data_IF_967146717663
#
_entry.id   IF_967146717663
#
_cell.length_a   1.000
_cell.length_b   1.000
_cell.length_c   1.000
_cell.angle_alpha   90.00
_cell.angle_beta   90.00
_cell.angle_gamma   90.00
#
_symmetry.space_group_name_H-M   'P 1'
#
loop_
_entity.id
_entity.type
_entity.pdbx_description
1 polymer ?
#
# COMPACT_ATOMS: atom_id res chain seq x y z
N UNK A 1 -7.69 21.62 -11.62
CA UNK A 1 -6.76 21.07 -11.59
C UNK A 1 -7.11 20.14 -13.33
N UNK A 2 -6.01 19.29 -13.28
CA UNK A 2 -5.98 19.02 -14.77
C UNK A 2 -6.94 17.66 -14.76
N UNK A 3 -8.15 17.89 -15.41
CA UNK A 3 -8.77 16.35 -15.54
C UNK A 3 -7.80 15.57 -16.29
N UNK A 4 -6.91 15.88 -17.09
CA UNK A 4 -6.44 15.12 -18.55
C UNK A 4 -5.10 14.39 -17.88
N UNK A 5 -4.13 14.79 -16.96
CA UNK A 5 -3.07 14.06 -16.29
C UNK A 5 -3.99 12.80 -15.93
N UNK A 6 -4.58 12.77 -14.80
CA UNK A 6 -5.10 11.91 -13.78
C UNK A 6 -5.98 10.95 -14.81
N UNK A 7 -7.15 11.35 -16.00
CA UNK A 7 -7.72 10.64 -16.52
C UNK A 7 -6.13 9.58 -17.79
N UNK A 8 -5.11 10.35 -18.15
CA UNK A 8 -3.93 9.28 -18.78
C UNK A 8 -3.24 8.61 -17.71
N UNK A 9 -3.33 8.72 -16.47
CA UNK A 9 -2.87 7.70 -15.86
C UNK A 9 -3.82 6.53 -15.19
N UNK A 10 -4.82 6.70 -15.38
CA UNK A 10 -6.06 6.20 -14.88
C UNK A 10 -5.65 5.06 -16.23
N UNK A 11 -5.83 6.13 -17.44
CA UNK A 11 -5.69 4.77 -18.55
C UNK A 11 -4.57 3.78 -18.80
N UNK A 12 -3.69 4.46 -18.37
CA UNK A 12 -2.47 3.75 -18.50
C UNK A 12 -2.02 2.51 -17.22
N UNK A 13 -3.07 2.86 -16.24
CA UNK A 13 -3.36 1.85 -15.08
C UNK A 13 -4.14 0.69 -15.50
N UNK A 14 -5.30 1.17 -16.12
CA UNK A 14 -5.94 0.41 -16.56
C UNK A 14 -5.58 -0.59 -17.62
N UNK A 15 -4.18 -0.29 -18.90
CA UNK A 15 -3.90 -1.15 -19.71
C UNK A 15 -3.20 -2.22 -19.15
N UNK A 16 -2.00 -1.55 -18.13
CA UNK A 16 -0.93 -2.14 -17.14
C UNK A 16 -1.73 -3.20 -16.71
N UNK A 17 -3.26 -3.17 -15.75
CA UNK A 17 -3.86 -4.36 -14.76
C UNK A 17 -4.36 -5.00 -15.84
N UNK A 18 -4.46 -4.78 -17.25
CA UNK A 18 -4.54 -5.54 -18.37
C UNK A 18 -4.01 -6.93 -18.88
N UNK A 19 -2.43 -6.19 -19.16
CA UNK A 19 -1.65 -6.86 -19.18
C UNK A 19 -0.82 -7.92 -18.29
N UNK A 20 -1.17 -7.13 -16.92
CA UNK A 20 -0.83 -7.96 -15.64
C UNK A 20 -1.87 -9.28 -15.61
N UNK A 21 -3.48 -9.20 -15.46
CA UNK A 21 -4.14 -10.09 -15.14
C UNK A 21 -3.89 -11.27 -16.76
N UNK A 22 -3.59 -11.31 -17.74
CA UNK A 22 -3.07 -12.03 -19.03
C UNK A 22 -1.68 -12.50 -18.50
N UNK A 23 -0.97 -12.27 -18.13
CA UNK A 23 0.38 -12.60 -17.62
C UNK A 23 0.35 -13.83 -16.08
N UNK A 24 -1.15 -13.91 -15.52
CA UNK A 24 -1.32 -14.14 -14.21
C UNK A 24 -0.98 -15.82 -14.54
N UNK A 25 -0.40 -16.94 -13.83
CA UNK A 25 -0.52 -17.96 -14.47
C UNK A 25 -2.16 -18.64 -14.19
N UNK A 26 -2.51 -19.44 -14.69
CA UNK A 26 -3.74 -20.16 -14.46
C UNK A 26 -3.19 -21.46 -13.76
N UNK A 27 -4.42 -21.33 -12.94
CA UNK A 27 -4.00 -22.75 -11.99
C UNK A 27 -4.46 -24.01 -12.63
N UNK A 28 -5.43 -23.90 -13.17
CA UNK A 28 -5.90 -25.20 -13.77
C UNK A 28 -4.79 -25.74 -14.98
N UNK A 29 -4.01 -25.20 -16.10
CA UNK A 29 -3.67 -25.20 -17.06
C UNK A 29 -2.30 -24.84 -17.17
N UNK A 30 -1.45 -24.49 -16.13
CA UNK A 30 0.07 -23.80 -15.79
C UNK A 30 0.78 -25.33 -15.48
N UNK A 31 2.02 -25.82 -15.79
CA UNK A 31 2.70 -26.48 -14.86
C UNK A 31 3.55 -25.58 -14.14
N UNK A 32 3.71 -26.15 -13.24
CA UNK A 32 5.03 -25.16 -12.00
C UNK A 32 5.55 -25.13 -12.17
N UNK A 33 6.72 -23.87 -12.04
CA UNK A 33 8.26 -23.79 -12.74
C UNK A 33 9.06 -24.49 -11.56
N UNK A 34 9.94 -25.58 -12.17
CA UNK A 34 10.72 -26.42 -11.48
C UNK A 34 11.96 -25.64 -10.56
N UNK A 35 12.28 -24.33 -11.18
CA UNK A 35 13.07 -23.89 -10.61
C UNK A 35 12.66 -22.58 -10.04
N UNK A 36 13.34 -22.90 -8.51
CA UNK A 36 12.67 -22.05 -7.52
C UNK A 36 12.69 -20.32 -7.96
N UNK A 37 14.59 -19.95 -8.31
CA UNK A 37 14.55 -18.81 -8.55
C UNK A 37 13.75 -17.93 -9.50
N UNK A 38 13.86 -18.73 -10.76
CA UNK A 38 12.76 -18.29 -11.66
C UNK A 38 11.17 -18.09 -11.49
N UNK A 39 10.86 -19.08 -10.52
CA UNK A 39 9.68 -18.69 -9.82
C UNK A 39 9.14 -17.44 -9.00
N UNK A 40 10.26 -17.55 -8.43
CA UNK A 40 10.55 -15.89 -6.90
C UNK A 40 10.84 -14.73 -8.46
N UNK A 41 11.51 -14.58 -8.83
CA UNK A 41 11.88 -13.37 -9.93
C UNK A 41 10.57 -12.89 -10.19
N UNK A 42 9.43 -14.46 -10.79
CA UNK A 42 8.59 -14.37 -11.32
C UNK A 42 7.05 -13.53 -10.52
N UNK A 43 7.34 -13.70 -9.52
CA UNK A 43 6.46 -13.70 -8.48
C UNK A 43 6.81 -11.90 -8.11
N UNK A 44 8.11 -11.82 -7.96
CA UNK A 44 8.69 -10.41 -7.10
C UNK A 44 8.14 -9.60 -8.13
N UNK A 45 8.41 -9.78 -9.54
CA UNK A 45 7.55 -9.17 -10.88
C UNK A 45 6.51 -8.99 -10.70
N UNK A 46 5.53 -9.79 -10.59
CA UNK A 46 4.53 -9.47 -10.74
C UNK A 46 3.89 -8.73 -9.29
N UNK A 47 4.72 -9.09 -8.09
CA UNK A 47 4.12 -8.43 -6.78
C UNK A 47 4.16 -6.59 -7.16
N UNK A 48 5.20 -6.19 -7.49
CA UNK A 48 6.03 -5.15 -8.05
C UNK A 48 5.01 -4.35 -9.08
N UNK A 49 4.64 -5.12 -10.11
CA UNK A 49 3.59 -4.44 -11.15
C UNK A 49 2.36 -4.20 -10.46
N UNK A 50 1.89 -5.08 -9.46
CA UNK A 50 0.70 -4.52 -8.77
C UNK A 50 0.62 -3.56 -7.95
N UNK A 51 1.76 -3.45 -7.44
CA UNK A 51 2.07 -2.53 -6.54
C UNK A 51 2.18 -0.94 -6.88
N UNK A 52 2.70 -1.25 -8.06
CA UNK A 52 2.56 0.20 -8.99
C UNK A 52 1.22 0.32 -9.18
N UNK A 53 -0.01 -0.72 -9.96
CA UNK A 53 -1.38 -0.53 -10.30
C UNK A 53 -1.91 -0.15 -8.99
N UNK A 54 -1.70 -0.37 -7.87
CA UNK A 54 -2.00 -0.06 -6.38
C UNK A 54 -1.54 1.93 -6.72
N UNK A 55 -0.23 1.70 -6.70
CA UNK A 55 -0.41 3.41 -6.58
C UNK A 55 -1.07 4.44 -7.10
N UNK A 56 -0.76 3.91 -8.61
CA UNK A 56 -1.53 4.47 -9.74
C UNK A 56 -3.00 5.00 -9.54
N UNK A 57 -3.82 3.92 -8.78
CA UNK A 57 -4.86 3.82 -8.44
C UNK A 57 -5.38 4.72 -7.56
N UNK A 58 -4.21 4.82 -6.17
CA UNK A 58 -4.63 5.51 -5.36
C UNK A 58 -4.56 7.12 -5.56
N UNK A 59 -3.78 7.47 -6.26
CA UNK A 59 -3.99 8.99 -6.63
C UNK A 59 -4.81 9.35 -7.52
N UNK A 60 -5.40 7.98 -8.54
CA UNK A 60 -6.76 8.52 -9.10
C UNK A 60 -8.10 9.10 -8.25
N UNK A 61 -7.76 7.66 -7.04
CA UNK A 61 -8.91 7.94 -6.27
C UNK A 61 -9.10 8.80 -5.46
N UNK A 62 -7.50 9.72 -5.17
CA UNK A 62 -7.80 10.67 -4.27
C UNK A 62 -8.29 12.11 -5.34
N UNK A 63 -7.80 12.07 -6.64
CA UNK A 63 -8.03 13.05 -7.24
C UNK A 63 -9.58 12.73 -8.39
N UNK A 64 -10.03 12.25 -8.28
CA UNK A 64 -11.59 11.67 -8.86
C UNK A 64 -12.53 12.55 -8.21
N UNK A 65 -13.32 13.22 -8.14
CA UNK A 65 -14.60 13.76 -7.32
C UNK A 65 -15.72 13.22 -7.20
N UNK A 66 -15.69 12.59 -8.86
CA UNK A 66 -17.15 12.45 -9.02
C UNK A 66 -17.51 11.04 -8.62
N UNK A 67 -18.67 10.65 -7.39
CA UNK A 67 -18.45 9.61 -6.70
C UNK A 67 -18.61 8.36 -7.47
N UNK A 68 -19.40 8.21 -8.26
CA UNK A 68 -19.46 6.74 -9.35
C UNK A 68 -18.18 6.48 -9.39
N UNK A 69 -17.58 7.22 -10.04
CA UNK A 69 -15.97 6.74 -10.00
C UNK A 69 -15.34 6.42 -9.29
N UNK A 70 -15.41 7.24 -8.06
CA UNK A 70 -14.33 6.99 -6.75
C UNK A 70 -14.71 5.83 -5.79
N UNK A 71 -15.96 5.38 -6.21
CA UNK A 71 -16.91 4.14 -5.39
C UNK A 71 -16.01 2.68 -6.46
N UNK A 72 -16.45 2.87 -7.25
CA UNK A 72 -15.65 1.98 -8.67
C UNK A 72 -14.05 1.74 -8.42
N UNK A 73 -13.08 3.10 -8.45
CA UNK A 73 -11.72 2.95 -7.73
C UNK A 73 -11.45 2.60 -6.69
N UNK A 74 -12.50 2.84 -5.40
CA UNK A 74 -12.26 1.62 -3.88
C UNK A 74 -12.57 0.43 -4.05
N UNK A 75 -13.32 -0.27 -4.84
CA UNK A 75 -13.49 -0.85 -4.89
C UNK A 75 -12.33 -1.82 -5.76
N UNK A 76 -11.48 -1.40 -6.63
CA UNK A 76 -10.64 -1.60 -7.53
C UNK A 76 -8.99 -1.31 -6.62
N UNK A 77 -9.16 -0.37 -5.62
CA UNK A 77 -8.14 -0.75 -4.85
C UNK A 77 -7.98 -1.72 -3.81
N UNK A 78 -8.95 -2.12 -3.27
CA UNK A 78 -9.33 -2.99 -2.40
C UNK A 78 -9.22 -4.12 -3.21
N UNK A 79 -9.40 -4.92 -4.17
CA UNK A 79 -8.76 -6.09 -5.29
C UNK A 79 -7.77 -6.05 -5.50
N UNK A 80 -6.85 -4.58 -5.98
CA UNK A 80 -5.33 -4.69 -6.02
C UNK A 80 -4.67 -5.72 -4.96
N UNK A 81 -5.00 -4.49 -3.69
CA UNK A 81 -4.42 -4.87 -2.75
C UNK A 81 -4.22 -6.17 -2.10
N UNK A 82 -5.48 -6.65 -2.33
CA UNK A 82 -5.85 -8.72 -1.89
C UNK A 82 -4.89 -9.29 -3.01
N UNK A 83 -5.22 -9.10 -4.18
CA UNK A 83 -3.73 -9.51 -5.39
C UNK A 83 -2.74 -9.59 -4.75
N UNK A 84 -1.49 -8.53 -4.75
CA UNK A 84 -0.61 -8.49 -4.06
C UNK A 84 -0.17 -8.92 -2.66
N UNK A 85 -1.57 -8.89 -2.14
CA UNK A 85 -0.88 -9.85 -0.64
C UNK A 85 -0.50 -10.99 -0.77
N UNK A 86 -2.05 -12.01 -2.06
CA UNK A 86 -1.83 -13.20 -2.30
C UNK A 86 -0.38 -13.30 -2.44
N UNK A 87 -0.09 -12.73 -3.78
CA UNK A 87 1.64 -13.22 -4.48
C UNK A 87 2.38 -12.92 -3.13
N UNK A 88 2.06 -11.51 -2.35
CA UNK A 88 3.70 -11.64 -1.23
C UNK A 88 3.63 -13.16 -0.30
N UNK A 89 2.25 -13.38 -0.45
CA UNK A 89 2.04 -14.82 0.68
C UNK A 89 2.75 -16.06 -0.36
N UNK A 90 2.03 -16.12 -1.32
CA UNK A 90 3.05 -16.96 -2.71
C UNK A 90 4.66 -16.97 -2.05
N UNK A 91 5.30 -15.82 -2.25
CA UNK A 91 6.67 -15.60 -2.35
C UNK A 91 7.42 -16.19 -1.01
N UNK A 92 6.34 -15.33 0.54
CA UNK A 92 6.89 -15.74 1.51
C UNK A 92 6.78 -17.29 1.81
N UNK A 93 6.12 -18.24 1.42
CA UNK A 93 5.85 -20.01 1.25
C UNK A 93 7.02 -19.92 0.46
N UNK A 94 7.17 -19.65 -0.77
CA UNK A 94 8.27 -20.09 -1.43
C UNK A 94 9.42 -19.56 -1.07
N UNK A 95 9.65 -19.23 -0.22
CA UNK A 95 11.68 -18.36 0.42
C UNK A 95 11.58 -19.09 1.83
N UNK A 96 10.20 -19.66 2.59
CA UNK A 96 10.39 -19.49 3.75
C UNK A 96 10.82 -18.16 4.60
N UNK A 97 10.94 -16.67 3.99
CA UNK A 97 10.82 -15.61 4.70
C UNK A 97 10.07 -14.53 4.41
N UNK A 98 9.76 -13.79 5.50
CA UNK A 98 8.68 -12.24 5.26
C UNK A 98 9.40 -11.63 4.13
N UNK A 99 11.07 -11.23 4.70
CA UNK A 99 12.30 -10.44 4.23
C UNK A 99 12.89 -10.77 2.49
N UNK A 100 12.02 -9.93 1.68
CA UNK A 100 12.55 -10.31 0.62
C UNK A 100 13.24 -8.78 -0.14
N UNK A 101 14.98 -9.48 -1.34
CA UNK A 101 15.28 -8.39 -2.31
C UNK A 101 14.87 -8.03 -3.20
N UNK A 102 14.35 -6.81 -3.58
CA UNK A 102 13.82 -7.12 -4.88
C UNK A 102 14.78 -6.21 -5.84
N UNK A 103 15.80 -6.12 -5.40
CA UNK A 103 17.28 -5.06 -6.27
C UNK A 103 17.24 -5.73 -7.34
N UNK A 104 17.40 -6.51 -8.20
CA UNK A 104 17.18 -7.15 -9.86
C UNK A 104 16.40 -7.04 -10.33
N UNK A 105 14.91 -7.23 -9.78
CA UNK A 105 13.36 -6.54 -10.28
C UNK A 105 13.11 -5.11 -10.46
N UNK A 106 13.92 -4.60 -9.34
CA UNK A 106 13.85 -2.69 -10.08
C UNK A 106 14.67 -2.33 -10.69
N UNK A 107 15.69 -3.24 -10.61
CA UNK A 107 16.78 -2.54 -11.69
C UNK A 107 16.16 -2.75 -13.08
N UNK A 108 15.96 -4.02 -12.94
CA UNK A 108 15.30 -4.32 -14.65
C UNK A 108 14.11 -3.54 -14.76
N UNK A 109 12.87 -3.10 -13.88
CA UNK A 109 11.83 -2.79 -14.12
C UNK A 109 12.65 -1.17 -14.34
N UNK A 110 13.62 -0.92 -13.84
CA UNK A 110 13.60 0.71 -14.20
C UNK A 110 13.49 1.61 -12.35
N UNK A 111 13.34 1.10 -11.32
CA UNK A 111 12.24 1.59 -10.49
C UNK A 111 13.57 2.30 -9.21
N UNK A 112 12.69 2.87 -8.53
CA UNK A 112 13.60 3.37 -6.98
C UNK A 112 12.96 2.11 -6.07
N UNK A 113 13.58 2.47 -4.69
CA UNK A 113 12.60 1.82 -3.67
C UNK A 113 11.66 2.51 -3.43
N UNK A 114 11.25 3.95 -3.30
CA UNK A 114 10.38 4.97 -3.26
C UNK A 114 9.27 4.77 -4.18
N UNK A 115 9.82 4.00 -5.19
CA UNK A 115 8.49 3.37 -6.60
C UNK A 115 7.09 2.58 -5.84
N UNK A 116 7.98 1.47 -5.00
CA UNK A 116 7.71 0.33 -4.56
C UNK A 116 7.28 0.52 -2.68
N UNK A 117 7.27 1.44 -2.54
CA UNK A 117 6.52 1.74 -0.96
C UNK A 117 5.00 1.80 -0.90
N UNK A 118 4.72 1.49 -0.05
CA UNK A 118 3.09 1.20 0.04
C UNK A 118 2.55 2.42 0.64
N UNK A 119 1.78 2.98 0.00
CA UNK A 119 0.98 4.83 0.39
C UNK A 119 -0.04 3.42 1.43
N UNK A 120 -0.58 4.77 2.44
CA UNK A 120 -1.94 4.41 2.99
C UNK A 120 -3.29 4.88 2.34
N UNK A 121 -3.89 4.20 1.65
CA UNK A 121 -5.33 4.66 0.91
C UNK A 121 -5.82 6.03 1.83
N UNK A 122 -6.04 6.76 1.14
CA UNK A 122 -7.09 7.90 1.75
C UNK A 122 -8.08 8.00 2.37
N UNK A 123 -8.46 6.78 1.29
CA UNK A 123 -10.30 6.43 1.78
C UNK A 123 -10.72 5.87 3.62
N UNK A 124 -9.35 5.35 4.05
CA UNK A 124 -9.22 4.65 5.12
C UNK A 124 -9.16 5.34 6.31
N UNK A 125 -8.84 6.61 5.88
CA UNK A 125 -8.91 8.27 7.05
C UNK A 125 -10.42 8.64 6.55
N UNK A 126 -10.57 9.07 5.24
CA UNK A 126 -12.06 9.50 5.16
C UNK A 126 -13.25 8.73 5.61
N UNK A 127 -13.06 7.20 5.29
CA UNK A 127 -14.70 6.48 5.84
C UNK A 127 -14.31 6.53 7.49
N UNK A 128 -13.07 6.88 8.22
CA UNK A 128 -13.20 6.65 9.23
C UNK A 128 -13.03 7.65 10.21
N UNK A 129 -13.26 8.97 9.31
CA UNK A 129 -13.22 9.64 10.11
C UNK A 129 -13.48 10.32 11.61
N UNK A 130 -15.05 10.28 11.47
CA UNK A 130 -15.43 10.15 12.92
C UNK A 130 -14.89 9.07 13.88
N UNK A 131 -14.60 8.14 13.52
CA UNK A 131 -13.68 7.42 14.44
C UNK A 131 -12.77 7.41 14.58
N UNK A 132 -11.48 8.11 14.09
CA UNK A 132 -10.58 8.65 14.30
C UNK A 132 -10.49 10.00 15.15
N UNK A 133 -10.96 10.82 15.05
CA UNK A 133 -11.35 12.14 15.26
C UNK A 133 -11.84 11.85 17.30
N UNK A 134 -12.55 10.43 17.36
CA UNK A 134 -13.41 10.45 18.77
C UNK A 134 -11.74 10.00 19.50
N UNK A 135 -11.12 8.92 18.86
CA UNK A 135 -10.16 8.67 19.85
C UNK A 135 -9.09 9.54 19.58
N UNK A 136 -8.99 10.43 19.13
CA UNK A 136 -7.99 11.70 18.71
C UNK A 136 -8.20 12.21 20.41
N UNK A 137 -9.63 12.73 20.25
CA UNK A 137 -10.18 13.20 21.83
C UNK A 137 -9.82 12.88 23.02
N UNK A 138 -10.31 11.06 22.74
CA UNK A 138 -9.91 10.19 24.18
C UNK A 138 -8.42 10.49 24.55
N UNK A 139 -7.55 10.24 23.50
CA UNK A 139 -6.44 10.88 23.32
C UNK A 139 -5.64 11.78 24.60
N UNK A 140 -6.25 12.84 23.73
CA UNK A 140 -6.10 14.01 24.55
C UNK A 140 -6.96 14.14 25.91
N UNK A 141 -7.63 14.10 26.02
CA UNK A 141 -8.01 13.41 28.06
C UNK A 141 -7.44 13.05 28.76
N UNK A 142 -6.67 11.83 27.63
CA UNK A 142 -5.86 10.68 29.05
C UNK A 142 -4.27 11.28 28.87
N UNK A 143 -3.30 12.30 28.16
CA UNK A 143 -2.28 13.17 28.69
C UNK A 143 -2.91 14.82 29.09
N UNK A 144 -3.94 15.07 29.34
CA UNK A 144 -4.54 16.09 30.21
C UNK A 144 -3.98 16.19 31.37
N UNK A 145 -4.15 15.08 32.20
CA UNK A 145 -3.36 14.70 34.05
C UNK A 145 -2.14 14.43 34.14
N UNK A 146 -1.19 14.07 32.96
CA UNK A 146 0.00 13.54 33.54
C UNK A 146 1.13 14.32 33.47
N UNK A 147 0.69 15.50 33.33
CA UNK A 147 1.84 16.89 33.49
C UNK A 147 1.96 17.74 34.84
N UNK A 148 0.87 17.50 35.81
CA UNK A 148 0.74 18.12 37.18
C UNK A 148 1.34 17.72 38.45
N UNK A 149 2.59 16.66 38.21
CA UNK A 149 2.93 16.38 39.67
C UNK A 149 3.94 15.99 39.18
N UNK A 150 5.56 16.86 39.28
CA UNK A 150 6.57 17.41 39.59
C UNK A 150 6.87 18.44 40.48
N UNK A 151 5.90 18.63 41.80
CA UNK A 151 6.46 19.11 42.64
C UNK A 151 7.91 19.31 42.47
N UNK A 152 8.72 19.94 42.50
CA UNK A 152 9.96 20.40 42.77
C UNK A 152 10.11 20.73 44.18
N UNK A 153 10.86 19.76 44.70
CA UNK A 153 10.92 19.92 46.61
C UNK A 153 12.28 20.84 46.48
N UNK A 154 11.80 22.31 46.67
CA UNK A 154 12.68 23.03 47.00
C UNK A 154 12.97 22.67 48.51
N UNK A 155 14.56 22.31 48.11
CA UNK A 155 15.21 21.78 49.63
C UNK A 155 15.61 23.68 50.18
N UNK A 156 15.24 23.55 51.44
CA UNK A 156 15.44 24.73 52.17
C UNK A 156 17.07 24.86 52.58
N UNK A 157 17.65 26.39 51.52
CA UNK A 157 19.00 26.76 51.88
C UNK A 157 19.17 26.65 53.72
N UNK A 158 20.61 25.86 53.99
CA UNK A 158 20.76 25.87 55.34
C UNK A 158 21.64 27.75 55.44
N UNK A 159 21.30 28.48 56.49
CA UNK A 159 22.21 29.11 56.77
C UNK A 159 22.34 29.19 58.61
#
# INVERSE_FOLDING_TARGET
>A
MSNVLYNKIWKDTQDTLRDLITQEPNPETQKPIKDRVAAFQFLASLYIKYLQVFRNTERCYDQFVHPQKRRLLKQLLELVMGRFLEIKHEMMQLELSDYHYFDDVLVDLKLTPNDVEIPIPKYFIYDNFRTLKDREHFLDQLLEPAGSDTQIVSKPSAM
#
